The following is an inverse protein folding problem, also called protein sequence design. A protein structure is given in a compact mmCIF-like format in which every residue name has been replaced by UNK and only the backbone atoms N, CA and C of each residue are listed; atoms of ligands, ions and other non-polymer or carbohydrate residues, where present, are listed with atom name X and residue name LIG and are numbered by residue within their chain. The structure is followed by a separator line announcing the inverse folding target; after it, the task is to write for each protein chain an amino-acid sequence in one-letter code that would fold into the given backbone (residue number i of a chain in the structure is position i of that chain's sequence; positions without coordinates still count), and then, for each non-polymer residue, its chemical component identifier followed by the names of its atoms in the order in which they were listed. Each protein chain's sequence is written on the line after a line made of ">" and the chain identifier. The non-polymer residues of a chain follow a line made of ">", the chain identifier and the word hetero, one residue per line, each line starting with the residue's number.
data_IF_302104257411
#
_entry.id   IF_302104257411
#
_cell.length_a   1.000
_cell.length_b   1.000
_cell.length_c   1.000
_cell.angle_alpha   90.00
_cell.angle_beta   90.00
_cell.angle_gamma   90.00
#
_symmetry.space_group_name_H-M   'P 1'
#
loop_
_entity.id
_entity.type
_entity.pdbx_description
1 polymer ?
#
# COMPACT_ATOMS: atom_id res chain seq x y z
N UNK A 1 -2.06 26.77 6.69
CA UNK A 1 -3.37 26.35 6.25
C UNK A 1 -3.50 25.01 6.74
N UNK A 2 -2.73 24.06 5.69
CA UNK A 2 -2.52 22.57 5.62
C UNK A 2 -2.19 22.26 7.65
N UNK A 3 -1.38 22.57 7.62
CA UNK A 3 -0.20 22.48 8.93
C UNK A 3 -0.90 22.75 10.04
N UNK A 4 -2.03 23.85 9.84
CA UNK A 4 -3.04 24.23 11.47
C UNK A 4 -4.08 23.47 11.27
N UNK A 5 -4.30 22.75 10.24
CA UNK A 5 -5.91 22.18 9.94
C UNK A 5 -6.02 20.58 9.34
N UNK A 6 -5.12 20.01 9.91
CA UNK A 6 -4.25 18.85 9.00
C UNK A 6 -5.66 17.84 9.69
N UNK A 7 -5.94 17.50 10.27
CA UNK A 7 -7.24 16.50 10.67
C UNK A 7 -8.55 16.82 9.92
N UNK A 8 -8.76 18.27 9.59
CA UNK A 8 -10.40 18.77 8.63
C UNK A 8 -9.83 18.71 7.62
N UNK A 9 -8.16 18.83 7.07
CA UNK A 9 -7.79 18.93 5.70
C UNK A 9 -7.43 17.67 5.20
N UNK A 10 -6.62 16.34 5.78
CA UNK A 10 -6.06 15.06 5.53
C UNK A 10 -6.96 15.26 4.39
N UNK A 11 -8.66 14.20 4.90
CA UNK A 11 -9.33 13.37 3.82
C UNK A 11 -9.23 14.50 2.26
N UNK A 12 -9.43 15.67 2.57
CA UNK A 12 -9.53 16.90 1.05
C UNK A 12 -8.34 16.66 0.35
N UNK A 13 -7.13 16.60 0.68
CA UNK A 13 -5.85 16.76 0.12
C UNK A 13 -5.21 15.44 -0.42
N UNK A 14 -5.64 14.64 0.60
CA UNK A 14 -5.21 12.67 0.80
C UNK A 14 -6.73 11.89 0.42
N UNK A 15 -6.55 10.51 1.20
CA UNK A 15 -7.29 10.15 0.94
C UNK A 15 -8.32 10.41 1.62
N UNK A 16 -9.76 9.92 1.68
CA UNK A 16 -10.23 9.35 0.18
C UNK A 16 -9.72 10.08 -1.08
N UNK A 17 -10.85 11.71 -1.29
CA UNK A 17 -10.85 12.05 -2.14
C UNK A 17 -9.63 12.95 -3.21
N UNK A 18 -8.17 12.59 -2.72
CA UNK A 18 -7.21 12.14 -3.99
C UNK A 18 -7.69 11.10 -4.96
N UNK A 19 -8.52 10.02 -4.50
CA UNK A 19 -8.57 8.81 -5.15
C UNK A 19 -9.45 9.45 -6.19
N UNK A 20 -10.55 10.17 -6.07
CA UNK A 20 -11.68 10.84 -6.78
C UNK A 20 -11.21 11.72 -7.64
N UNK A 21 -9.84 12.61 -7.32
CA UNK A 21 -9.79 13.73 -8.12
C UNK A 21 -9.02 13.10 -9.11
N UNK A 22 -8.20 12.13 -8.65
CA UNK A 22 -7.23 10.75 -10.05
C UNK A 22 -8.49 10.23 -10.81
N UNK A 23 -9.72 9.64 -10.59
CA UNK A 23 -10.86 9.09 -11.34
C UNK A 23 -11.26 9.99 -12.39
N UNK A 24 -11.19 11.66 -11.98
CA UNK A 24 -11.74 13.01 -12.51
C UNK A 24 -10.25 13.55 -13.18
N UNK A 25 -9.10 13.61 -12.81
CA UNK A 25 -7.77 14.39 -12.97
C UNK A 25 -8.31 15.22 -14.79
N UNK A 26 -8.59 14.06 -15.61
CA UNK A 26 -8.37 15.51 -16.98
C UNK A 26 -10.03 16.37 -16.92
N UNK A 27 -10.60 15.94 -16.21
CA UNK A 27 -11.90 16.44 -16.60
C UNK A 27 -11.77 17.76 -15.26
N UNK A 28 -10.97 17.71 -14.32
CA UNK A 28 -10.55 19.05 -13.17
C UNK A 28 -9.95 19.84 -13.70
N UNK A 29 -8.47 19.41 -14.38
CA UNK A 29 -7.46 20.16 -14.51
C UNK A 29 -7.54 21.12 -14.94
N UNK A 30 -6.63 22.18 -14.48
CA UNK A 30 -6.59 23.59 -14.17
C UNK A 30 -5.01 23.83 -14.59
N UNK A 31 -4.39 23.46 -13.91
CA UNK A 31 -2.92 23.92 -14.00
C UNK A 31 -1.91 22.97 -13.54
N UNK A 32 -1.09 22.78 -14.64
CA UNK A 32 -0.04 21.35 -14.27
C UNK A 32 0.92 21.65 -12.98
N UNK A 33 0.46 20.28 -12.79
CA UNK A 33 1.53 19.99 -11.18
C UNK A 33 2.39 18.57 -11.68
N UNK A 34 3.67 18.76 -11.14
CA UNK A 34 4.44 17.78 -11.43
C UNK A 34 5.00 17.52 -13.16
N UNK A 35 5.82 16.49 -13.42
CA UNK A 35 6.56 16.53 -14.42
C UNK A 35 6.04 14.94 -14.71
N UNK A 36 5.77 15.07 -15.99
CA UNK A 36 4.96 13.77 -16.84
C UNK A 36 6.49 13.04 -17.96
N UNK A 37 6.65 11.95 -17.98
CA UNK A 37 7.53 11.27 -18.34
C UNK A 37 7.21 10.08 -19.29
N UNK A 38 7.47 10.05 -20.60
CA UNK A 38 6.19 9.35 -21.50
C UNK A 38 7.42 8.51 -22.16
N UNK A 39 6.45 7.38 -23.12
CA UNK A 39 6.95 6.49 -24.09
C UNK A 39 7.18 7.20 -24.88
N UNK A 40 6.99 8.48 -25.36
CA UNK A 40 7.36 9.62 -26.86
C UNK A 40 8.35 10.24 -26.17
N UNK A 41 9.41 10.32 -25.05
CA UNK A 41 10.28 10.71 -24.41
C UNK A 41 11.69 9.89 -24.28
N UNK A 42 11.55 8.84 -24.76
CA UNK A 42 12.60 7.91 -24.91
C UNK A 42 13.93 8.27 -25.45
N UNK A 43 14.84 7.70 -25.13
CA UNK A 43 15.75 8.49 -25.70
C UNK A 43 16.09 9.67 -24.79
N UNK A 44 15.19 10.67 -24.47
CA UNK A 44 15.43 12.11 -24.22
C UNK A 44 14.73 12.38 -22.64
N UNK A 45 15.11 11.30 -21.87
CA UNK A 45 14.25 11.64 -20.96
C UNK A 45 15.11 12.49 -19.46
N UNK A 46 16.24 12.57 -19.86
CA UNK A 46 17.39 13.94 -19.14
C UNK A 46 17.06 14.89 -19.91
N UNK A 47 16.44 14.96 -20.60
CA UNK A 47 16.17 16.51 -21.23
C UNK A 47 14.74 17.07 -20.94
N UNK A 48 13.75 16.04 -20.69
CA UNK A 48 12.08 16.25 -20.03
C UNK A 48 12.76 16.63 -18.60
N UNK A 49 13.93 16.03 -17.86
CA UNK A 49 14.03 16.20 -16.65
C UNK A 49 14.32 17.98 -16.45
N UNK A 50 15.57 18.05 -17.42
CA UNK A 50 15.83 19.64 -17.22
C UNK A 50 15.27 20.69 -17.60
N UNK A 51 13.67 20.36 -17.77
CA UNK A 51 12.61 21.16 -17.92
C UNK A 51 12.50 21.93 -16.81
N UNK A 52 12.26 20.75 -15.69
CA UNK A 52 11.96 21.37 -14.66
C UNK A 52 12.76 23.02 -13.89
N UNK A 53 12.15 23.65 -13.26
CA UNK A 53 12.94 25.16 -12.58
C UNK A 53 13.30 24.79 -11.60
N UNK A 54 13.85 24.15 -11.02
CA UNK A 54 14.11 23.33 -9.09
C UNK A 54 15.15 22.64 -10.04
N UNK A 55 16.38 23.14 -9.48
CA UNK A 55 17.70 22.12 -9.85
C UNK A 55 18.00 20.90 -8.94
N UNK A 56 17.99 21.63 -7.49
CA UNK A 56 18.28 20.89 -6.12
C UNK A 56 17.01 19.89 -5.35
N UNK A 57 16.62 19.49 -6.46
CA UNK A 57 15.87 17.93 -5.73
C UNK A 57 15.99 16.88 -5.19
N UNK A 58 15.33 16.59 -3.79
CA UNK A 58 15.92 15.34 -3.11
C UNK A 58 14.81 14.38 -3.01
N UNK A 59 13.31 15.05 -3.08
CA UNK A 59 12.95 14.15 -2.82
C UNK A 59 11.80 13.72 -3.68
N UNK A 60 11.98 12.73 -4.34
CA UNK A 60 11.12 12.67 -6.15
C UNK A 60 9.95 11.27 -5.25
N UNK A 61 8.36 11.83 -5.62
CA UNK A 61 7.26 10.92 -5.87
C UNK A 61 6.86 10.55 -7.28
N UNK A 62 6.81 9.04 -7.39
CA UNK A 62 6.81 8.25 -8.65
C UNK A 62 5.92 7.28 -9.12
N UNK A 63 5.08 7.60 -9.72
CA UNK A 63 3.92 6.51 -9.78
C UNK A 63 3.95 6.24 -11.63
N UNK A 64 3.30 5.09 -11.74
CA UNK A 64 3.02 4.57 -13.20
C UNK A 64 1.38 4.43 -13.26
N UNK A 65 1.03 4.89 -12.06
CA UNK A 65 -0.56 4.97 -12.42
C UNK A 65 -1.62 3.78 -12.27
N UNK A 66 -0.43 2.64 -12.47
CA UNK A 66 -1.14 1.39 -13.02
C UNK A 66 -2.39 0.48 -11.70
N UNK A 67 -2.13 1.02 -10.41
CA UNK A 67 -2.45 0.90 -8.71
C UNK A 67 -2.94 1.60 -8.04
N UNK A 68 -3.62 2.63 -8.61
CA UNK A 68 -4.40 4.00 -7.60
C UNK A 68 -4.75 3.51 -6.67
N UNK A 69 -4.63 3.27 -5.20
CA UNK A 69 -5.15 3.06 -4.51
C UNK A 69 -5.91 1.31 -4.82
N UNK A 70 -7.23 1.58 -4.53
CA UNK A 70 -7.76 0.20 -4.36
C UNK A 70 -8.51 0.40 -5.77
N UNK A 71 -8.50 1.67 -6.40
CA UNK A 71 -9.32 2.02 -7.38
C UNK A 71 -9.11 1.43 -8.95
N UNK A 72 -7.45 0.77 -9.52
CA UNK A 72 -7.02 0.05 -10.30
C UNK A 72 -6.41 0.88 -11.09
N UNK A 73 -6.32 0.94 -12.53
CA UNK A 73 -5.61 1.28 -13.64
C UNK A 73 -6.09 2.92 -13.89
N UNK A 74 -5.67 4.09 -13.37
CA UNK A 74 -5.53 5.54 -13.82
C UNK A 74 -4.80 5.99 -14.77
N UNK A 75 -3.81 5.25 -15.57
CA UNK A 75 -2.72 6.03 -16.08
C UNK A 75 -2.07 7.09 -15.87
N UNK A 76 -2.11 8.61 -16.52
CA UNK A 76 -1.65 8.83 -16.70
C UNK A 76 -2.19 10.37 -15.16
N UNK A 77 -3.24 10.01 -15.18
CA UNK A 77 -4.24 10.62 -14.28
C UNK A 77 -3.91 10.18 -13.00
N UNK A 78 -2.94 9.33 -12.20
CA UNK A 78 -2.24 9.12 -11.54
C UNK A 78 -1.67 10.24 -10.83
N UNK A 79 -1.05 10.91 -11.55
CA UNK A 79 -0.47 12.52 -11.20
C UNK A 79 -0.54 12.58 -9.63
N UNK A 80 -1.85 12.92 -9.41
CA UNK A 80 -2.57 13.25 -7.84
C UNK A 80 -1.89 12.60 -6.69
N UNK A 81 -1.78 11.47 -7.28
CA UNK A 81 -0.59 10.48 -5.74
C UNK A 81 0.70 10.95 -5.38
N UNK A 82 1.37 11.44 -6.36
CA UNK A 82 2.57 11.63 -6.05
C UNK A 82 2.38 13.44 -5.60
N UNK A 83 1.53 13.98 -6.14
CA UNK A 83 1.22 15.59 -5.51
C UNK A 83 1.02 15.27 -4.05
N UNK A 84 -0.12 14.57 -3.86
CA UNK A 84 -1.03 14.62 -2.65
C UNK A 84 0.34 14.24 -1.29
N UNK A 85 1.18 13.58 -2.09
CA UNK A 85 2.39 12.29 -1.04
C UNK A 85 3.26 13.70 -0.75
N UNK A 86 3.71 14.07 -1.54
CA UNK A 86 4.72 15.27 -1.80
C UNK A 86 4.03 16.13 -0.89
N UNK A 87 3.03 17.04 -0.89
CA UNK A 87 2.03 17.99 -0.26
C UNK A 87 2.34 17.37 1.58
N UNK A 88 1.85 16.22 1.75
CA UNK A 88 2.62 15.70 3.33
C UNK A 88 4.03 15.55 3.77
N UNK A 89 4.79 15.33 2.58
CA UNK A 89 5.96 15.45 3.45
C UNK A 89 6.49 16.75 3.52
N UNK A 90 5.93 17.97 2.96
CA UNK A 90 5.98 19.32 2.69
C UNK A 90 5.63 19.87 4.51
N UNK A 91 4.06 19.21 4.77
CA UNK A 91 3.10 19.60 5.50
C UNK A 91 3.86 18.97 7.23
N UNK A 92 4.11 17.46 7.05
CA UNK A 92 4.03 16.92 8.03
C UNK A 92 5.51 16.40 8.38
N UNK A 93 6.44 16.39 7.54
CA UNK A 93 8.10 16.15 7.08
C UNK A 93 8.54 17.29 7.45
N UNK A 94 8.57 18.04 7.00
CA UNK A 94 9.09 19.34 7.37
C UNK A 94 10.30 19.67 5.99
N UNK A 95 9.97 18.94 4.90
CA UNK A 95 10.51 18.95 3.31
C UNK A 95 10.33 19.91 2.61
N UNK A 96 11.37 20.45 2.46
CA UNK A 96 10.81 21.88 1.36
C UNK A 96 10.25 21.84 -0.05
N UNK A 97 9.53 22.60 0.07
CA UNK A 97 8.53 21.53 -1.26
C UNK A 97 9.66 21.92 -2.58
N UNK A 98 10.29 23.56 -2.67
CA UNK A 98 10.86 23.57 -4.01
C UNK A 98 12.38 22.35 -4.22
N UNK A 99 12.28 21.23 -3.17
CA UNK A 99 12.81 20.35 -3.34
C UNK A 99 12.54 18.75 -3.50
N UNK A 100 11.05 19.21 -3.70
CA UNK A 100 10.26 17.82 -3.61
C UNK A 100 9.98 17.98 -5.50
N UNK A 101 9.75 16.92 -6.48
CA UNK A 101 9.50 16.95 -7.42
C UNK A 101 8.57 15.42 -7.57
N UNK A 102 7.08 15.72 -7.78
CA UNK A 102 6.33 14.73 -8.62
C UNK A 102 6.17 14.28 -9.94
N UNK A 103 6.37 13.01 -10.11
CA UNK A 103 6.62 12.79 -11.47
C UNK A 103 5.08 11.46 -12.06
N UNK A 104 4.96 11.23 -13.15
CA UNK A 104 4.12 10.25 -13.59
C UNK A 104 4.94 9.35 -14.70
N UNK A 105 5.42 8.35 -14.61
CA UNK A 105 5.47 7.59 -16.00
C UNK A 105 4.27 7.06 -16.77
N UNK A 106 4.06 7.64 -18.06
CA UNK A 106 2.92 7.56 -18.78
C UNK A 106 3.23 6.52 -19.88
N UNK A 107 2.97 5.20 -19.51
CA UNK A 107 3.45 4.00 -20.34
C UNK A 107 2.08 3.51 -21.22
N UNK A 108 1.01 4.46 -21.39
CA UNK A 108 0.00 3.92 -21.66
C UNK A 108 -1.07 3.53 -20.48
N UNK A 109 -2.32 3.02 -20.83
CA UNK A 109 -3.33 2.54 -19.37
C UNK A 109 -3.93 1.52 -20.61
N UNK A 110 -4.34 0.23 -19.35
CA UNK A 110 -5.41 -0.82 -19.75
C UNK A 110 -6.77 -0.41 -19.41
N UNK A 111 -7.20 0.69 -19.22
CA UNK A 111 -8.27 1.47 -18.57
C UNK A 111 -8.82 1.77 -19.59
N UNK A 112 -9.76 1.19 -20.04
CA UNK A 112 -11.13 1.22 -21.11
C UNK A 112 -11.46 2.18 -21.05
N UNK A 113 -12.24 3.22 -19.85
CA UNK A 113 -12.62 4.23 -19.90
C UNK A 113 -12.19 5.24 -20.11
N UNK A 114 -10.88 5.25 -19.29
CA UNK A 114 -9.94 5.91 -19.99
C UNK A 114 -9.49 6.69 -21.23
N UNK A 115 -9.48 5.17 -22.18
CA UNK A 115 -9.00 5.36 -23.54
C UNK A 115 -9.89 5.78 -24.52
N UNK A 116 -11.42 6.07 -24.01
CA UNK A 116 -12.26 6.42 -24.75
C UNK A 116 -13.06 7.69 -23.94
N UNK A 117 -12.24 8.14 -22.89
CA UNK A 117 -12.81 9.36 -22.02
C UNK A 117 -11.93 10.67 -23.13
N UNK A 118 -12.73 11.43 -23.34
CA UNK A 118 -11.97 13.28 -24.41
C UNK A 118 -11.46 13.55 -23.68
N UNK A 119 -11.43 13.78 -22.56
CA UNK A 119 -10.55 14.79 -21.21
C UNK A 119 -9.17 13.56 -20.93
N UNK A 120 -9.39 12.39 -21.23
CA UNK A 120 -8.02 11.69 -20.67
C UNK A 120 -7.05 12.23 -20.87
N UNK A 121 -5.24 12.83 -20.09
CA UNK A 121 -4.83 13.74 -20.92
C UNK A 121 -3.52 12.70 -20.38
N UNK A 122 -3.22 11.21 -20.63
CA UNK A 122 -2.47 10.47 -21.14
C UNK A 122 -2.19 9.97 -22.42
N UNK A 123 -1.21 9.35 -22.54
CA UNK A 123 -0.95 8.18 -24.40
C UNK A 123 -2.53 7.80 -24.37
N UNK A 124 -3.09 7.78 -25.54
CA UNK A 124 -4.16 7.09 -25.65
C UNK A 124 -4.10 5.78 -26.35
N UNK A 125 -3.10 4.76 -25.93
CA UNK A 125 -3.07 3.50 -26.07
C UNK A 125 -2.60 2.53 -24.64
N UNK A 126 -3.30 1.13 -24.81
CA UNK A 126 -2.73 0.49 -23.82
C UNK A 126 -1.08 0.39 -23.33
N UNK A 127 -0.98 0.19 -22.38
CA UNK A 127 0.39 -0.45 -21.44
C UNK A 127 1.58 -1.30 -21.82
N UNK A 128 2.63 -0.28 -22.48
CA UNK A 128 3.45 -1.16 -22.78
C UNK A 128 4.12 -2.27 -22.01
N UNK A 129 4.45 -3.31 -22.25
CA UNK A 129 5.08 -4.07 -21.33
C UNK A 129 6.30 -5.06 -21.93
N UNK A 130 7.08 -5.75 -21.02
CA UNK A 130 8.25 -6.07 -20.97
C UNK A 130 9.62 -5.03 -20.76
N UNK A 131 10.11 -5.73 -22.32
CA UNK A 131 11.34 -4.80 -22.56
C UNK A 131 11.35 -3.17 -23.30
N UNK A 132 10.18 -2.86 -23.19
CA UNK A 132 9.71 -1.74 -23.46
C UNK A 132 9.46 -0.37 -22.61
N UNK A 133 8.57 -1.16 -21.59
CA UNK A 133 8.76 -0.51 -20.06
C UNK A 133 9.84 -0.81 -19.49
N UNK A 134 10.83 -1.55 -19.31
CA UNK A 134 11.97 -1.73 -18.83
C UNK A 134 13.07 -0.82 -18.85
N UNK A 135 13.36 -0.57 -20.31
CA UNK A 135 14.00 0.11 -21.20
C UNK A 135 13.82 1.86 -20.71
N UNK A 136 12.48 1.94 -20.85
CA UNK A 136 12.13 3.42 -20.23
C UNK A 136 12.17 3.80 -18.91
N UNK A 137 11.88 3.26 -18.13
CA UNK A 137 12.37 3.02 -16.35
C UNK A 137 13.56 2.95 -16.22
N UNK A 138 14.78 2.41 -17.11
CA UNK A 138 16.24 2.39 -16.57
C UNK A 138 16.86 3.43 -16.73
N UNK A 139 16.01 3.80 -18.54
CA UNK A 139 16.60 5.56 -18.43
C UNK A 139 16.36 6.30 -17.39
N UNK A 140 15.11 6.34 -17.27
CA UNK A 140 14.58 7.22 -16.36
C UNK A 140 15.23 7.50 -14.74
N UNK A 141 15.28 6.29 -14.43
CA UNK A 141 16.80 5.83 -12.93
C UNK A 141 18.25 6.73 -13.46
N UNK A 142 18.50 5.98 -14.57
CA UNK A 142 19.76 6.50 -15.01
C UNK A 142 19.70 8.18 -15.09
N UNK A 143 18.82 9.10 -15.66
CA UNK A 143 18.68 10.30 -15.88
C UNK A 143 18.41 11.06 -14.30
N UNK A 144 17.44 10.36 -13.73
CA UNK A 144 17.44 10.93 -12.34
C UNK A 144 18.78 11.18 -11.55
N UNK A 145 19.59 9.53 -11.79
CA UNK A 145 20.79 9.76 -10.77
C UNK A 145 21.95 10.98 -11.52
N UNK A 146 22.01 10.87 -12.51
CA UNK A 146 22.73 11.81 -13.32
C UNK A 146 22.54 13.03 -13.23
N UNK A 147 21.38 13.71 -13.32
CA UNK A 147 21.08 15.11 -13.22
C UNK A 147 20.75 15.51 -11.31
N UNK A 148 20.18 14.57 -10.54
CA UNK A 148 19.99 15.08 -8.98
C UNK A 148 21.14 14.26 -8.24
N UNK A 149 21.96 13.43 -8.66
CA UNK A 149 22.74 12.72 -7.84
C UNK A 149 22.36 11.77 -6.87
N UNK A 150 23.52 11.07 -6.17
CA UNK A 150 23.28 9.38 -5.69
C UNK A 150 22.75 9.71 -4.33
N UNK A 151 22.50 10.27 -4.29
CA UNK A 151 21.69 10.90 -2.59
C UNK A 151 19.93 11.25 -2.76
N UNK A 152 19.48 11.56 -3.79
CA UNK A 152 17.89 11.84 -4.75
C UNK A 152 17.21 10.79 -3.51
N UNK A 153 16.30 11.05 -3.10
CA UNK A 153 15.11 9.76 -2.75
C UNK A 153 14.22 9.81 -3.82
N UNK A 154 14.37 8.48 -4.12
CA UNK A 154 12.99 7.79 -4.90
C UNK A 154 11.87 7.06 -4.74
N UNK A 155 10.99 7.83 -4.42
CA UNK A 155 9.91 7.10 -3.20
C UNK A 155 9.04 6.19 -4.79
N UNK A 156 8.33 5.35 -4.75
CA UNK A 156 7.73 4.52 -5.85
C UNK A 156 6.40 4.10 -5.40
N UNK A 157 5.58 4.76 -6.17
CA UNK A 157 3.99 4.89 -5.56
C UNK A 157 2.80 4.10 -6.42
N UNK A 158 2.25 3.43 -6.02
CA UNK A 158 1.26 3.02 -6.55
C UNK A 158 1.39 2.28 -8.06
N UNK A 159 2.20 1.62 -8.03
CA UNK A 159 2.65 0.46 -9.06
C UNK A 159 2.03 -1.10 -8.52
N UNK A 160 1.76 -1.71 -10.23
CA UNK A 160 0.78 -2.96 -9.67
C UNK A 160 2.45 -4.20 -9.11
N UNK A 161 1.57 -4.46 -8.29
CA UNK A 161 2.57 -5.44 -7.74
C UNK A 161 4.13 -6.02 -8.57
N UNK A 162 3.64 -6.56 -9.37
CA UNK A 162 4.77 -7.63 -10.48
C UNK A 162 5.87 -6.38 -10.56
N UNK A 163 5.88 -5.30 -10.61
CA UNK A 163 6.74 -4.07 -10.96
C UNK A 163 7.40 -3.73 -9.94
N UNK A 164 6.14 -3.30 -8.70
CA UNK A 164 6.53 -2.77 -7.25
C UNK A 164 7.85 -3.34 -6.94
N UNK A 165 7.86 -5.12 -6.77
CA UNK A 165 8.91 -5.80 -6.54
C UNK A 165 9.77 -5.98 -7.11
N UNK A 166 9.64 -5.84 -8.74
CA UNK A 166 11.10 -5.70 -9.40
C UNK A 166 11.77 -4.95 -9.59
N UNK A 167 11.60 -3.53 -8.92
CA UNK A 167 11.79 -2.32 -9.26
C UNK A 167 12.51 -1.95 -7.76
N UNK A 168 11.87 -1.97 -7.09
CA UNK A 168 12.74 -2.13 -5.71
C UNK A 168 13.58 -3.08 -5.37
N UNK A 169 13.24 -4.11 -6.18
CA UNK A 169 14.61 -5.39 -5.99
C UNK A 169 16.16 -5.15 -6.79
N UNK A 170 15.80 -3.99 -7.94
CA UNK A 170 16.62 -3.70 -9.11
C UNK A 170 16.98 -2.16 -8.48
N UNK A 171 16.55 -1.41 -7.83
CA UNK A 171 16.46 -0.09 -8.01
C UNK A 171 17.44 -0.14 -6.17
N UNK A 172 17.63 -0.88 -5.35
CA UNK A 172 17.62 -0.88 -3.87
C UNK A 172 18.86 -1.06 -3.90
N UNK A 173 19.65 -1.68 -5.01
CA UNK A 173 21.06 -1.81 -4.93
C UNK A 173 21.87 -0.71 -5.40
N UNK A 174 21.03 0.45 -6.14
CA UNK A 174 22.03 1.27 -7.01
C UNK A 174 21.59 2.70 -6.64
N UNK A 175 20.52 2.97 -6.31
CA UNK A 175 19.90 4.48 -5.68
C UNK A 175 19.58 4.21 -4.24
N UNK A 176 19.33 5.56 -3.57
CA UNK A 176 17.88 5.54 -2.58
C UNK A 176 16.79 5.79 -3.13
N UNK A 177 16.18 4.07 -2.74
CA UNK A 177 14.95 4.18 -3.16
C UNK A 177 13.59 3.56 -2.40
N UNK A 178 13.23 4.03 -1.88
CA UNK A 178 11.55 3.41 -1.31
C UNK A 178 10.35 3.24 -1.99
N UNK A 179 9.75 2.20 -1.43
CA UNK A 179 8.55 2.11 -1.72
C UNK A 179 7.54 2.03 -1.18
N UNK A 180 6.24 2.81 -0.71
CA UNK A 180 5.15 3.28 -0.02
C UNK A 180 4.61 2.29 0.78
N UNK A 181 3.97 1.39 -0.14
CA UNK A 181 2.92 0.53 -0.61
C UNK A 181 3.41 -0.51 0.06
N UNK A 182 4.84 -0.94 -0.18
CA UNK A 182 5.26 -2.18 0.44
C UNK A 182 6.18 -1.81 1.75
N UNK A 183 6.82 -0.92 2.01
CA UNK A 183 7.65 -0.64 2.98
C UNK A 183 7.43 0.10 4.39
N UNK A 184 6.46 1.27 3.67
CA UNK A 184 6.02 2.37 4.37
C UNK A 184 5.20 1.63 5.07
N UNK A 185 3.86 0.75 4.28
CA UNK A 185 2.88 0.12 5.01
C UNK A 185 3.11 -1.04 5.98
N UNK A 186 4.49 -1.88 5.99
CA UNK A 186 4.36 -2.92 6.67
C UNK A 186 5.14 -2.03 7.97
N UNK A 187 5.88 -0.54 8.30
CA UNK A 187 6.35 0.01 8.69
C UNK A 187 5.52 0.39 9.77
N UNK A 188 4.23 1.23 9.51
CA UNK A 188 3.12 1.80 10.31
C UNK A 188 2.37 0.45 10.66
N UNK A 189 1.98 -0.68 10.06
CA UNK A 189 0.98 -1.26 10.09
C UNK A 189 2.25 -2.28 12.09
N UNK A 190 3.63 -2.68 11.43
CA UNK A 190 4.31 -2.91 12.88
C UNK A 190 3.87 -2.32 13.84
N UNK A 191 4.09 -1.21 13.48
CA UNK A 191 4.03 0.11 14.76
C UNK A 191 2.13 -0.12 15.24
N UNK A 192 1.76 -0.08 14.77
CA UNK A 192 -0.02 -0.49 15.26
C UNK A 192 0.36 -1.88 15.98
N UNK A 193 1.12 -3.06 15.38
CA UNK A 193 0.86 -4.11 16.38
C UNK A 193 1.58 -4.35 17.83
N UNK A 194 3.23 -3.46 17.17
CA UNK A 194 3.85 -2.88 18.86
C UNK A 194 2.69 -2.64 19.72
N UNK A 195 2.03 -1.37 19.43
CA UNK A 195 1.20 -0.21 20.13
C UNK A 195 -0.25 -1.41 20.39
N UNK A 196 -0.79 -2.34 19.55
CA UNK A 196 -1.47 -3.19 20.05
C UNK A 196 -1.26 -4.09 21.51
N UNK A 197 0.03 -4.58 21.15
CA UNK A 197 0.94 -5.74 22.32
C UNK A 197 0.59 -4.69 23.98
N UNK A 198 0.92 -3.69 23.55
CA UNK A 198 0.69 -2.67 25.37
C UNK A 198 -0.55 -2.79 25.56
N UNK A 199 -1.46 -2.97 25.01
CA UNK A 199 -2.99 -3.32 25.44
C UNK A 199 -3.27 -4.62 25.70
N UNK A 200 -3.00 -5.87 24.70
CA UNK A 200 -2.98 -6.87 24.70
C UNK A 200 -2.37 -7.90 25.98
N UNK A 201 -1.35 -7.61 25.62
CA UNK A 201 0.00 -8.35 26.64
C UNK A 201 0.57 -8.95 25.29
N UNK A 202 1.81 -9.77 25.95
CA UNK A 202 2.28 -10.75 25.09
C UNK A 202 3.38 -10.14 23.76
N UNK A 203 3.88 -10.68 23.55
CA UNK A 203 5.04 -10.51 22.57
C UNK A 203 4.69 -10.84 20.93
N UNK A 204 5.37 -10.54 20.07
CA UNK A 204 4.65 -10.69 18.69
C UNK A 204 5.75 -12.22 18.05
N UNK A 205 6.34 -12.74 19.23
CA UNK A 205 6.27 -14.41 18.54
C UNK A 205 5.35 -14.93 19.47
N UNK A 206 4.67 -14.81 20.44
CA UNK A 206 3.56 -15.61 20.92
C UNK A 206 2.48 -15.53 19.61
N UNK A 207 2.25 -14.48 19.01
CA UNK A 207 0.93 -14.23 17.82
C UNK A 207 0.88 -15.04 16.89
N UNK A 208 -0.42 -15.77 16.37
CA UNK A 208 -0.42 -16.06 15.06
C UNK A 208 -0.81 -15.28 14.36
N UNK A 209 -0.72 -14.95 12.95
CA UNK A 209 -1.28 -13.43 12.02
C UNK A 209 -1.50 -14.75 10.71
N UNK A 210 -2.50 -13.90 10.35
CA UNK A 210 -3.48 -14.25 9.24
C UNK A 210 -3.75 -12.89 8.20
N UNK A 211 -3.52 -12.83 7.15
CA UNK A 211 -3.85 -11.91 6.38
C UNK A 211 -4.94 -12.16 5.03
N UNK A 212 -5.55 -11.36 4.68
CA UNK A 212 -6.19 -11.54 3.39
C UNK A 212 -5.67 -10.57 2.71
N UNK A 213 -5.00 -11.21 1.61
CA UNK A 213 -4.64 -10.36 0.77
C UNK A 213 -3.23 -10.47 0.62
N UNK A 214 -2.16 -10.77 -0.55
CA UNK A 214 -1.03 -11.42 -0.84
C UNK A 214 -0.56 -10.71 -1.73
N UNK A 215 -0.20 -9.62 -1.83
CA UNK A 215 -0.02 -8.48 -2.57
C UNK A 215 1.60 -7.88 -1.88
N UNK A 216 1.86 -6.37 -2.46
CA UNK A 216 2.69 -5.86 -1.88
C UNK A 216 2.41 -5.66 -0.56
N UNK A 217 1.31 -4.58 0.36
CA UNK A 217 1.01 -4.68 1.57
C UNK A 217 1.00 -5.83 2.27
N UNK A 218 0.33 -7.10 1.84
CA UNK A 218 0.23 -8.37 2.70
C UNK A 218 2.05 -8.87 2.94
N UNK A 219 2.60 -9.15 1.79
CA UNK A 219 3.81 -10.03 1.60
C UNK A 219 5.13 -8.64 2.95
N UNK A 220 4.61 -7.37 2.12
CA UNK A 220 5.75 -6.77 3.12
C UNK A 220 5.97 -6.34 4.94
N UNK A 221 4.25 -6.44 5.28
CA UNK A 221 3.89 -6.28 6.13
C UNK A 221 4.50 -7.70 7.03
N UNK A 222 3.78 -8.66 6.84
CA UNK A 222 4.15 -9.92 6.97
C UNK A 222 5.80 -10.18 7.33
N UNK A 223 6.70 -9.58 6.38
CA UNK A 223 8.47 -10.22 6.06
C UNK A 223 8.39 -8.89 7.38
N UNK A 224 8.26 -7.52 7.10
CA UNK A 224 8.62 -6.73 8.57
C UNK A 224 8.24 -7.49 10.01
N UNK A 225 7.36 -7.68 10.00
CA UNK A 225 6.46 -8.59 11.15
C UNK A 225 7.75 -10.55 10.99
N UNK A 226 8.00 -10.80 10.46
CA UNK A 226 9.03 -11.91 10.55
C UNK A 226 10.30 -11.31 10.92
N UNK A 227 10.73 -10.30 10.18
CA UNK A 227 12.17 -10.02 10.77
C UNK A 227 12.25 -9.42 11.77
N UNK A 228 11.22 -8.50 13.01
CA UNK A 228 10.92 -7.54 14.16
C UNK A 228 10.97 -9.00 14.86
N UNK A 229 10.40 -10.40 14.81
CA UNK A 229 10.48 -11.30 15.60
C UNK A 229 12.05 -11.91 15.61
N UNK A 230 12.13 -12.09 14.69
CA UNK A 230 13.61 -12.72 14.31
C UNK A 230 14.92 -11.41 15.17
N UNK A 231 14.62 -10.13 15.10
CA UNK A 231 15.49 -9.55 16.01
C UNK A 231 15.47 -9.78 17.54
N UNK A 232 13.86 -9.68 18.24
CA UNK A 232 13.63 -9.89 19.34
C UNK A 232 14.13 -11.29 19.93
N UNK A 233 13.81 -12.54 19.10
CA UNK A 233 14.10 -13.94 19.23
C UNK A 233 15.57 -14.62 19.30
N UNK A 234 16.17 -13.95 18.38
CA UNK A 234 17.47 -14.10 17.45
C UNK A 234 16.93 -15.16 16.63
N UNK A 235 16.24 -15.98 16.30
CA UNK A 235 15.86 -17.17 16.01
C UNK A 235 16.15 -16.65 14.65
N UNK A 236 16.72 -17.40 13.48
CA UNK A 236 16.29 -17.65 11.72
C UNK A 236 15.06 -16.88 11.69
N UNK A 237 14.84 -16.08 10.15
CA UNK A 237 13.95 -15.69 9.16
C UNK A 237 12.64 -16.53 9.42
N UNK A 238 13.29 -17.72 9.13
CA UNK A 238 12.48 -18.81 8.42
C UNK A 238 11.49 -19.22 9.48
N UNK A 239 11.93 -19.54 10.93
CA UNK A 239 11.61 -19.91 11.79
C UNK A 239 9.99 -18.88 12.33
N UNK A 240 10.84 -18.24 12.22
CA UNK A 240 9.87 -16.29 12.26
C UNK A 240 8.73 -16.35 11.36
N UNK A 241 8.46 -16.71 10.19
CA UNK A 241 7.50 -16.91 9.06
C UNK A 241 6.56 -17.97 9.50
N UNK A 242 7.14 -18.95 10.73
CA UNK A 242 6.24 -20.52 10.75
C UNK A 242 4.33 -20.01 11.12
N UNK A 243 4.50 -18.84 11.82
CA UNK A 243 2.76 -18.39 12.53
C UNK A 243 2.54 -16.93 11.20
N UNK A 244 2.89 -16.90 10.31
CA UNK A 244 2.32 -15.66 9.46
C UNK A 244 2.03 -16.55 8.12
N UNK A 245 0.32 -16.44 8.16
CA UNK A 245 -0.06 -17.05 6.96
C UNK A 245 -0.94 -16.23 6.50
N UNK A 246 -0.97 -15.99 4.64
CA UNK A 246 -1.67 -15.09 4.01
C UNK A 246 -2.91 -15.94 3.01
N UNK A 247 -3.66 -15.39 2.76
CA UNK A 247 -4.74 -15.80 1.74
C UNK A 247 -4.98 -14.77 0.58
N UNK A 248 -4.70 -15.48 -0.63
CA UNK A 248 -5.02 -14.61 -1.66
C UNK A 248 -6.53 -15.17 -2.62
N UNK A 249 -6.76 -14.77 -3.56
CA UNK A 249 -7.81 -14.79 -4.32
C UNK A 249 -8.08 -16.11 -4.89
N UNK A 250 -7.10 -17.15 -4.52
CA UNK A 250 -7.23 -18.43 -4.84
C UNK A 250 -7.27 -19.38 -3.38
N UNK A 251 -6.89 -19.08 -2.25
CA UNK A 251 -7.63 -19.34 -1.04
C UNK A 251 -5.85 -19.30 0.03
N UNK A 252 -5.69 -19.59 0.87
CA UNK A 252 -4.78 -19.76 1.46
C UNK A 252 -3.04 -20.78 0.91
N UNK A 253 -2.31 -19.66 1.17
CA UNK A 253 -0.83 -20.23 0.97
C UNK A 253 -0.42 -21.03 1.23
N UNK A 254 -0.44 -22.16 0.26
CA UNK A 254 0.11 -23.71 1.14
C UNK A 254 1.15 -24.14 0.28
N UNK A 255 2.09 -25.35 0.69
CA UNK A 255 3.13 -25.50 -0.07
C UNK A 255 2.77 -26.77 -1.05
N UNK A 256 1.62 -27.09 -1.04
CA UNK A 256 1.05 -27.60 -2.39
C UNK A 256 0.79 -26.67 -3.38
N UNK A 257 0.45 -25.36 -2.98
CA UNK A 257 0.55 -24.46 -4.23
C UNK A 257 1.89 -24.34 -4.83
N UNK A 258 2.75 -24.65 -4.07
CA UNK A 258 4.18 -23.61 -4.08
C UNK A 258 4.08 -23.36 -5.83
N UNK A 259 4.33 -24.48 -6.77
CA UNK A 259 4.60 -24.17 -8.03
C UNK A 259 3.63 -23.13 -8.88
N UNK A 260 2.91 -22.83 -8.42
CA UNK A 260 1.84 -21.58 -9.30
C UNK A 260 1.67 -20.80 -8.51
N UNK A 261 2.82 -20.28 -7.31
CA UNK A 261 3.08 -19.11 -6.51
C UNK A 261 3.70 -18.40 -7.49
N UNK A 262 3.54 -16.87 -7.20
CA UNK A 262 4.81 -15.83 -7.76
C UNK A 262 5.55 -15.98 -6.56
N UNK A 263 6.74 -15.58 -7.10
CA UNK A 263 7.79 -16.13 -5.88
C UNK A 263 7.99 -15.25 -4.93
N UNK A 264 7.44 -14.11 -4.79
CA UNK A 264 7.51 -13.88 -3.29
C UNK A 264 6.30 -13.96 -1.88
N UNK A 265 5.29 -14.58 -3.06
CA UNK A 265 4.30 -15.73 -1.94
C UNK A 265 5.13 -16.96 -1.51
N UNK A 266 5.94 -17.45 -2.38
CA UNK A 266 6.79 -18.90 -1.64
C UNK A 266 7.30 -18.93 -0.46
N UNK A 267 7.91 -18.19 0.32
CA UNK A 267 8.36 -18.10 1.97
C UNK A 267 7.13 -18.32 2.68
N UNK A 268 6.05 -17.65 2.37
CA UNK A 268 4.77 -18.38 3.03
C UNK A 268 3.93 -19.38 3.18
N UNK A 269 4.64 -20.21 2.03
CA UNK A 269 3.49 -21.51 1.95
C UNK A 269 4.01 -22.55 2.53
N UNK A 270 3.80 -22.38 4.00
CA UNK A 270 3.60 -23.72 4.81
C UNK A 270 2.72 -24.96 4.40
N UNK A 271 3.68 -25.93 5.62
CA UNK A 271 2.76 -26.88 4.96
C UNK A 271 1.25 -26.95 5.60
N UNK A 272 -0.04 -27.23 5.05
CA UNK A 272 -1.17 -26.86 5.34
C UNK A 272 -2.07 -27.79 4.44
N UNK A 273 -3.29 -27.84 4.90
CA UNK A 273 -4.60 -28.72 4.15
C UNK A 273 -5.09 -27.06 3.23
N UNK A 274 -5.09 -27.68 2.11
CA UNK A 274 -5.77 -26.47 0.80
C UNK A 274 -6.85 -26.04 1.84
N UNK A 275 -7.67 -24.20 2.31
CA UNK A 275 -8.39 -23.66 2.25
C UNK A 275 -8.90 -22.56 1.38
N UNK A 276 -9.93 -22.17 1.06
CA UNK A 276 -10.57 -21.72 -0.49
C UNK A 276 -10.94 -20.80 0.06
N UNK A 277 -11.64 -20.34 1.51
CA UNK A 277 -12.27 -18.99 2.22
C UNK A 277 -11.80 -18.60 3.88
N UNK A 278 -11.76 -17.25 3.55
CA UNK A 278 -11.38 -16.50 5.24
C UNK A 278 -11.53 -17.11 6.52
N UNK A 279 -12.95 -17.62 5.93
CA UNK A 279 -13.77 -18.12 7.06
C UNK A 279 -13.06 -19.30 7.65
N UNK A 280 -13.13 -20.55 6.43
CA UNK A 280 -12.31 -21.41 6.69
C UNK A 280 -10.70 -21.63 7.35
N UNK A 281 -9.97 -20.47 6.66
CA UNK A 281 -8.75 -20.26 7.12
C UNK A 281 -8.53 -19.71 8.94
N UNK A 282 -9.54 -18.70 9.46
CA UNK A 282 -9.67 -18.64 10.53
C UNK A 282 -10.20 -19.58 11.29
N UNK A 283 -11.08 -20.31 11.20
CA UNK A 283 -11.53 -21.63 12.15
C UNK A 283 -9.98 -22.60 11.98
N UNK A 284 -9.45 -22.94 11.12
CA UNK A 284 -8.31 -23.59 10.79
C UNK A 284 -7.44 -23.08 11.87
N UNK A 285 -6.74 -22.01 11.13
CA UNK A 285 -5.55 -21.29 11.99
C UNK A 285 -5.38 -20.81 13.48
N UNK A 286 -6.95 -20.29 13.59
CA UNK A 286 -7.04 -19.51 14.93
C UNK A 286 -6.48 -18.26 14.98
N UNK A 287 -6.15 -17.71 14.19
CA UNK A 287 -5.03 -16.57 14.32
C UNK A 287 -5.73 -15.59 15.77
N UNK A 288 -4.45 -14.88 16.20
CA UNK A 288 -4.73 -13.85 17.08
C UNK A 288 -4.63 -12.45 16.60
N UNK A 289 -4.46 -12.58 15.50
CA UNK A 289 -4.20 -11.00 14.81
C UNK A 289 -4.67 -11.29 13.37
N UNK A 290 -5.71 -10.62 12.91
CA UNK A 290 -6.09 -10.75 11.16
C UNK A 290 -5.98 -9.29 10.79
N UNK A 291 -5.33 -9.49 9.24
CA UNK A 291 -5.03 -7.91 8.48
C UNK A 291 -5.76 -8.43 7.32
N UNK A 292 -5.96 -7.41 7.01
CA UNK A 292 -7.21 -7.17 5.70
C UNK A 292 -6.34 -6.00 4.71
N UNK A 293 -5.80 -6.57 3.68
CA UNK A 293 -4.88 -5.87 2.70
C UNK A 293 -5.34 -6.16 1.01
N UNK A 294 -6.64 -7.04 1.06
CA UNK A 294 -7.16 -7.54 0.01
C UNK A 294 -7.69 -6.09 -1.30
N UNK A 295 -8.07 -4.99 -0.40
CA UNK A 295 -8.72 -4.41 -1.44
C UNK A 295 -10.32 -4.47 -1.68
N UNK A 296 -10.51 -5.41 -1.05
CA UNK A 296 -12.03 -6.25 -1.57
C UNK A 296 -12.95 -5.54 0.00
N UNK A 297 -13.72 -4.75 -0.20
CA UNK A 297 -14.74 -4.18 0.68
C UNK A 297 -15.39 -5.26 1.41
N UNK A 298 -15.93 -5.18 2.55
CA UNK A 298 -16.61 -6.27 3.26
C UNK A 298 -16.44 -7.64 3.44
N UNK A 299 -14.86 -8.25 3.04
CA UNK A 299 -14.79 -9.04 3.67
C UNK A 299 -14.89 -10.14 4.58
N UNK A 300 -14.37 -8.97 5.83
CA UNK A 300 -14.33 -9.34 6.78
C UNK A 300 -15.95 -9.44 7.35
N UNK A 301 -16.50 -10.29 7.48
CA UNK A 301 -17.63 -10.79 7.36
C UNK A 301 -18.03 -10.87 8.55
N UNK A 302 -19.29 -10.85 9.03
CA UNK A 302 -19.66 -11.07 10.56
C UNK A 302 -19.08 -12.10 11.07
N UNK A 303 -19.59 -13.44 10.45
CA UNK A 303 -18.67 -14.82 10.59
C UNK A 303 -17.17 -14.99 11.33
N UNK A 304 -16.73 -13.95 10.46
CA UNK A 304 -15.35 -14.06 10.33
C UNK A 304 -15.01 -13.28 11.58
N UNK A 305 -15.46 -12.08 11.80
CA UNK A 305 -15.27 -11.10 13.30
C UNK A 305 -15.70 -11.93 14.45
N UNK A 306 -16.92 -12.58 14.15
CA UNK A 306 -17.22 -13.56 15.75
C UNK A 306 -16.51 -14.44 15.91
N UNK A 307 -16.22 -15.22 14.82
CA UNK A 307 -14.88 -16.41 15.18
C UNK A 307 -13.73 -16.02 15.55
N UNK A 308 -13.58 -14.88 15.08
CA UNK A 308 -12.09 -13.99 16.07
C UNK A 308 -12.21 -13.82 16.92
N UNK A 309 -13.42 -13.69 17.28
CA UNK A 309 -13.83 -13.22 18.97
C UNK A 309 -14.04 -14.41 20.24
N UNK A 310 -14.62 -15.74 19.51
CA UNK A 310 -14.54 -16.99 20.07
C UNK A 310 -13.28 -17.78 20.37
N UNK A 311 -12.04 -17.64 19.76
CA UNK A 311 -11.21 -18.12 20.41
C UNK A 311 -9.90 -16.90 21.16
N UNK A 312 -10.05 -15.56 20.90
CA UNK A 312 -9.35 -14.64 21.28
C UNK A 312 -10.27 -14.05 22.29
N UNK A 313 -9.73 -13.42 23.47
CA UNK A 313 -10.53 -12.72 24.10
C UNK A 313 -10.53 -10.78 23.79
N UNK A 314 -9.32 -10.87 23.15
CA UNK A 314 -8.71 -9.77 22.55
C UNK A 314 -8.62 -9.58 20.91
N UNK A 315 -8.97 -10.02 19.86
CA UNK A 315 -8.76 -9.79 19.28
C UNK A 315 -8.09 -8.90 18.15
N UNK A 316 -7.03 -9.02 17.68
CA UNK A 316 -6.63 -7.82 16.58
C UNK A 316 -7.22 -8.17 15.39
N UNK A 317 -7.48 -6.77 14.71
CA UNK A 317 -8.16 -6.96 13.65
C UNK A 317 -7.87 -5.29 12.78
N UNK A 318 -6.94 -5.93 12.21
CA UNK A 318 -6.42 -4.51 11.34
C UNK A 318 -7.48 -4.59 9.93
N UNK A 319 -8.22 -3.76 9.02
CA UNK A 319 -9.08 -3.26 8.33
C UNK A 319 -8.46 -2.54 7.04
N UNK A 320 -6.86 -2.51 6.60
CA UNK A 320 -6.24 -1.84 5.70
C UNK A 320 -6.66 -0.97 4.36
N UNK A 321 -7.26 -1.93 3.66
CA UNK A 321 -7.99 -1.48 2.47
C UNK A 321 -8.11 -0.15 2.36
N UNK A 322 -7.70 0.96 1.38
CA UNK A 322 -8.20 1.95 1.09
C UNK A 322 -9.06 2.25 -0.54
N UNK A 323 -9.92 2.83 -0.65
CA UNK A 323 -10.48 4.09 0.50
C UNK A 323 -11.55 3.14 1.23
N UNK A 324 -12.41 4.16 2.21
CA UNK A 324 -13.12 3.61 2.69
C UNK A 324 -14.40 2.59 2.32
N UNK A 325 -14.59 2.37 0.81
CA UNK A 325 -15.69 1.40 0.51
C UNK A 325 -15.18 -0.04 0.18
N UNK A 326 -13.54 0.05 0.09
CA UNK A 326 -12.92 -1.11 0.02
C UNK A 326 -12.28 -1.75 1.59
N UNK A 327 -12.54 -0.97 2.60
CA UNK A 327 -12.33 -1.35 3.85
C UNK A 327 -12.97 -2.92 3.98
N UNK A 328 -12.33 -3.73 4.67
CA UNK A 328 -12.74 -5.41 4.89
C UNK A 328 -14.05 -5.08 6.00
N UNK A 329 -13.63 -4.33 7.07
CA UNK A 329 -15.46 -4.01 7.40
C UNK A 329 -14.95 -2.30 8.41
N UNK A 330 -15.70 -1.97 8.73
CA UNK A 330 -16.16 -1.25 9.80
C UNK A 330 -15.66 -0.52 11.00
N UNK A 331 -15.31 0.14 11.55
CA UNK A 331 -14.76 -0.01 13.39
C UNK A 331 -16.66 -0.15 13.84
N UNK A 332 -17.27 0.49 13.65
CA UNK A 332 -18.41 -0.22 14.39
C UNK A 332 -19.36 -1.24 13.60
N UNK A 333 -18.97 -2.13 13.07
CA UNK A 333 -18.90 -3.50 12.85
C UNK A 333 -17.59 -4.48 13.41
N UNK A 334 -16.67 -3.79 13.63
CA UNK A 334 -15.51 -4.55 14.70
C UNK A 334 -16.25 -4.92 15.58
N UNK A 335 -16.16 -3.46 16.38
CA UNK A 335 -16.51 -3.22 17.49
C UNK A 335 -18.01 -3.91 18.04
N UNK A 336 -19.20 -3.87 17.47
CA UNK A 336 -20.03 -5.14 17.34
C UNK A 336 -19.94 -5.88 17.20
N UNK A 337 -19.38 -6.20 16.29
CA UNK A 337 -19.44 -8.06 16.66
C UNK A 337 -18.51 -9.02 17.60
N UNK A 338 -17.34 -7.80 17.96
CA UNK A 338 -16.31 -8.29 19.33
C UNK A 338 -17.34 -8.30 20.44
N UNK A 339 -18.39 -6.85 21.07
CA UNK A 339 -18.78 -6.94 21.92
C UNK A 339 -17.64 -6.30 22.78
N UNK A 340 -17.11 -4.81 21.86
CA UNK A 340 -16.24 -4.18 22.07
C UNK A 340 -14.79 -4.60 22.40
N UNK A 341 -14.51 -5.89 22.30
CA UNK A 341 -13.01 -6.52 22.68
C UNK A 341 -12.31 -6.48 21.56
N UNK A 342 -12.24 -6.13 20.46
CA UNK A 342 -11.74 -6.11 19.14
C UNK A 342 -10.91 -4.61 19.58
N UNK A 343 -9.13 -5.23 18.88
CA UNK A 343 -8.22 -3.90 19.08
C UNK A 343 -8.37 -3.91 17.48
N UNK A 344 -9.05 -2.53 17.25
CA UNK A 344 -9.71 -2.57 15.88
C UNK A 344 -8.62 -1.11 15.34
N UNK A 345 -7.75 -1.52 13.92
CA UNK A 345 -7.26 0.09 13.26
C UNK A 345 -8.00 0.23 12.04
N UNK A 346 -7.50 1.05 11.27
CA UNK A 346 -8.22 0.84 9.34
C UNK A 346 -7.26 1.64 8.91
N UNK A 347 -7.39 1.46 7.78
CA UNK A 347 -6.15 2.48 6.52
C UNK A 347 -7.08 4.35 6.33
N UNK A 348 -8.39 3.62 6.28
CA UNK A 348 -9.05 4.87 5.76
C UNK A 348 -9.77 5.38 7.41
N UNK A 349 -10.10 6.59 7.17
CA UNK A 349 -10.89 6.96 8.83
C UNK A 349 -11.67 6.68 9.03
N UNK A 350 -12.39 6.27 10.08
CA UNK A 350 -13.77 6.17 10.65
C UNK A 350 -14.08 7.13 12.27
N UNK A 351 -15.39 7.33 11.59
CA UNK A 351 -15.58 8.03 13.25
C UNK A 351 -15.88 7.51 14.79
N UNK A 352 -15.65 8.07 15.93
CA UNK A 352 -15.64 7.42 17.20
C UNK A 352 -17.38 6.66 16.88
N UNK A 353 -16.64 5.63 17.71
CA UNK A 353 -17.68 4.26 17.94
C UNK A 353 -18.54 4.51 19.18
N UNK A 354 -19.69 4.71 19.45
CA UNK A 354 -20.49 4.06 21.06
C UNK A 354 -20.51 2.80 21.04
N UNK A 355 -20.37 2.02 21.94
CA UNK A 355 -20.43 1.02 22.42
C UNK A 355 -20.52 0.33 23.59
N UNK A 356 -21.42 0.12 24.66
CA UNK A 356 -21.95 -0.17 25.79
C UNK A 356 -21.48 0.64 26.85
N UNK A 357 -21.63 2.48 26.60
CA UNK A 357 -21.57 3.32 27.06
C UNK A 357 -19.89 3.86 27.09
N UNK A 358 -19.56 3.05 26.07
CA UNK A 358 -17.88 4.08 26.13
C UNK A 358 -17.73 4.12 24.46
N UNK A 359 -16.96 5.56 24.82
CA UNK A 359 -16.30 5.85 23.08
C UNK A 359 -15.04 5.22 22.51
N UNK A 360 -15.10 4.13 21.05
CA UNK A 360 -14.15 4.37 20.79
C UNK A 360 -13.44 4.86 19.77
N UNK A 361 -12.19 5.14 19.62
CA UNK A 361 -11.69 6.49 18.73
C UNK A 361 -10.83 5.04 17.89
N UNK A 362 -11.22 4.72 16.54
CA UNK A 362 -10.68 3.57 16.53
C UNK A 362 -9.01 4.41 15.28
N UNK A 363 -8.05 3.77 15.40
CA UNK A 363 -6.51 4.66 15.12
C UNK A 363 -6.37 4.08 13.49
N UNK A 364 -5.68 5.26 12.64
CA UNK A 364 -5.67 5.13 11.00
C UNK A 364 -4.10 4.51 10.96
N UNK A 365 -3.84 3.73 9.95
CA UNK A 365 -2.83 2.93 9.95
C UNK A 365 -2.08 3.23 8.34
#
# INVERSE_FOLDING_TARGET
>A
LLIDKVEELLPVVYTPTVGEACQKYGSIFRQPQGLYVTLKDKGRVLEVLRNWPQRNIQVIVVTDGERILGLGDLGSQGMGIPVGKLALYTALGGVRPSACLPITIDVGTNNEQLLNDEFYIGLRQKRATGEEYHELMEEFMSAVKQIYGEKVLIQFEDFANHNAFDLLAKYSKSHLVFNDDIQGTASVVLAGLLAALKVVGGTLAEHTYLFLGAGEAGTGIAELIALEISKQTKAPIEECRKKVWLVDSKGLIVNSRKSSLQSFKKPWAHDHEPLTTLYDAVQSIKPTVLIGTSGVGRAFTKDVVEAMATFNERPIIFSLSNPTSHSECTAEQAYNWTQGRAVFASGSPFDPVEYDGKTFVPGQA
#
